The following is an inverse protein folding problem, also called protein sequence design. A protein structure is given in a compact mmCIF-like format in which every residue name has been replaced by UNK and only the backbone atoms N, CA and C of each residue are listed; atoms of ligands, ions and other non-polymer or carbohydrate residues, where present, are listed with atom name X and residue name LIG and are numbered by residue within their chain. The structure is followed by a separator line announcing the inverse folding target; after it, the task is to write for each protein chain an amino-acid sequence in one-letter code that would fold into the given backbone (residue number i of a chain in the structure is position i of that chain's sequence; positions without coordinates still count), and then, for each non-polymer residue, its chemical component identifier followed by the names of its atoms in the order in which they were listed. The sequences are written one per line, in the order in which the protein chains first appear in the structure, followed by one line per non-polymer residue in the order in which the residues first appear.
data_IF_599667992810
#
_entry.id   IF_599667992810
#
_cell.length_a   1.000
_cell.length_b   1.000
_cell.length_c   1.000
_cell.angle_alpha   90.00
_cell.angle_beta   90.00
_cell.angle_gamma   90.00
#
_symmetry.space_group_name_H-M   'P 1'
#
loop_
_entity.id
_entity.type
_entity.pdbx_description
1 polymer ?
#
# COMPACT_ATOMS: atom_id res chain seq x y z
N UNK A 1 -2.43 -11.51 -21.50
CA UNK A 1 -2.27 -11.43 -20.22
C UNK A 1 -3.85 -11.48 -19.81
N UNK A 2 -4.60 -11.92 -18.51
CA UNK A 2 -5.71 -11.87 -18.19
C UNK A 2 -6.04 -10.39 -17.37
N UNK A 3 -7.19 -9.69 -16.97
CA UNK A 3 -7.11 -9.22 -16.11
C UNK A 3 -7.07 -9.13 -14.57
N UNK A 4 -6.99 -10.54 -14.28
CA UNK A 4 -6.88 -11.15 -12.65
C UNK A 4 -5.48 -10.91 -13.07
N UNK A 5 -4.83 -11.60 -13.71
CA UNK A 5 -3.35 -11.78 -13.94
C UNK A 5 -2.47 -10.60 -13.51
N UNK A 6 -2.98 -9.18 -14.09
CA UNK A 6 -2.78 -8.05 -14.01
C UNK A 6 -2.94 -7.66 -12.80
N UNK A 7 -4.29 -7.67 -12.07
CA UNK A 7 -4.55 -6.85 -10.99
C UNK A 7 -3.26 -7.82 -9.54
N UNK A 8 -3.75 -8.98 -10.01
CA UNK A 8 -2.71 -9.61 -8.89
C UNK A 8 -1.41 -8.94 -8.99
N UNK A 9 -0.32 -8.91 -10.33
CA UNK A 9 0.61 -8.35 -10.35
C UNK A 9 1.12 -7.20 -9.89
N UNK A 10 0.14 -6.17 -10.53
CA UNK A 10 0.57 -5.20 -10.16
C UNK A 10 0.36 -4.94 -8.29
N UNK A 11 -0.68 -5.86 -7.89
CA UNK A 11 -0.61 -5.70 -6.34
C UNK A 11 0.23 -5.88 -5.55
N UNK A 12 0.90 -6.87 -6.16
CA UNK A 12 2.51 -7.96 -5.66
C UNK A 12 3.57 -6.59 -5.67
N UNK A 13 3.64 -6.34 -7.14
CA UNK A 13 4.70 -5.28 -7.17
C UNK A 13 4.19 -3.98 -6.11
N UNK A 14 3.47 -3.12 -6.07
CA UNK A 14 3.59 -2.23 -5.54
C UNK A 14 3.31 -2.69 -3.81
N UNK A 15 3.14 -3.64 -3.81
CA UNK A 15 2.99 -4.21 -2.03
C UNK A 15 4.28 -4.07 -1.83
N UNK A 16 5.61 -5.05 -2.64
CA UNK A 16 6.98 -5.06 -2.74
C UNK A 16 7.70 -3.85 -2.24
N UNK A 17 7.26 -2.83 -3.08
CA UNK A 17 7.74 -2.09 -3.44
C UNK A 17 7.50 -0.69 -1.63
N UNK A 18 6.43 -0.76 -1.07
CA UNK A 18 5.55 0.00 0.09
C UNK A 18 6.50 -0.49 1.23
N UNK A 19 6.81 -2.26 1.26
CA UNK A 19 7.32 -2.76 2.27
C UNK A 19 8.83 -3.01 2.45
N UNK A 20 9.41 -2.21 1.30
CA UNK A 20 10.75 -1.60 1.47
C UNK A 20 11.19 -0.15 1.82
N UNK A 21 10.22 0.35 1.92
CA UNK A 21 10.53 2.08 1.93
C UNK A 21 10.27 1.36 3.89
N UNK A 22 10.91 2.73 4.88
CA UNK A 22 11.19 3.14 6.25
C UNK A 22 10.00 4.17 6.21
N UNK A 23 9.29 4.71 6.73
CA UNK A 23 8.50 6.03 7.22
C UNK A 23 8.39 5.80 8.58
N UNK A 24 8.37 7.29 8.92
CA UNK A 24 8.04 7.88 10.29
C UNK A 24 6.99 9.56 10.36
N UNK A 25 6.76 9.50 11.27
CA UNK A 25 6.32 10.97 11.06
C UNK A 25 4.64 11.00 11.98
N UNK A 26 3.60 11.66 11.80
CA UNK A 26 2.44 11.48 12.15
C UNK A 26 1.87 10.17 12.03
N UNK A 27 1.23 9.69 13.32
CA UNK A 27 1.10 8.69 13.77
C UNK A 27 -0.31 7.91 12.76
N UNK A 28 -1.52 8.77 12.81
CA UNK A 28 -2.71 8.38 12.09
C UNK A 28 -2.32 8.01 10.62
N UNK A 29 -0.97 8.96 10.32
CA UNK A 29 -0.65 8.17 8.38
C UNK A 29 0.59 7.09 8.99
N UNK A 30 0.72 6.90 9.94
CA UNK A 30 1.62 5.74 9.95
C UNK A 30 0.72 4.30 10.20
N UNK A 31 -0.40 4.45 11.20
CA UNK A 31 -1.16 3.55 11.22
C UNK A 31 -1.97 3.30 10.09
N UNK A 32 -2.33 4.06 9.47
CA UNK A 32 -3.10 4.11 8.61
C UNK A 32 -2.46 3.72 7.20
N UNK A 33 -1.44 3.61 6.72
CA UNK A 33 -0.16 3.18 5.88
C UNK A 33 -0.25 1.52 6.40
N UNK A 34 -0.01 1.03 7.51
CA UNK A 34 0.05 0.12 7.81
C UNK A 34 -0.93 -0.94 7.98
N UNK A 35 -2.36 -0.10 8.00
CA UNK A 35 -3.89 -1.14 7.93
C UNK A 35 -3.95 -1.37 6.31
N UNK A 36 -3.69 -0.45 5.84
CA UNK A 36 -3.92 -0.70 4.34
C UNK A 36 -2.93 -1.95 3.40
N UNK A 37 -1.79 -1.63 3.77
CA UNK A 37 -0.76 -3.06 3.41
C UNK A 37 -1.64 -4.38 3.85
N UNK A 38 -1.40 -4.45 5.27
CA UNK A 38 -2.05 -5.93 6.23
C UNK A 38 -3.56 -5.61 5.58
N UNK A 39 -4.36 -5.10 4.85
CA UNK A 39 -5.29 -5.19 4.32
C UNK A 39 -5.17 -5.88 2.98
N UNK A 40 -4.45 -5.13 2.23
CA UNK A 40 -4.21 -5.72 0.78
C UNK A 40 -3.27 -7.03 0.92
N UNK A 41 -2.51 -7.74 1.51
CA UNK A 41 -2.23 -9.04 2.20
C UNK A 41 -3.44 -9.44 1.83
N UNK A 42 -4.60 -9.27 3.50
CA UNK A 42 -5.27 -9.92 3.68
C UNK A 42 -6.46 -10.34 2.25
N UNK A 43 -6.89 -9.55 1.25
CA UNK A 43 -7.54 -9.58 0.05
C UNK A 43 -7.00 -10.24 -0.79
N UNK A 44 -5.85 -9.84 -0.83
CA UNK A 44 -4.78 -11.01 -1.66
C UNK A 44 -4.67 -12.25 -1.88
N UNK A 45 -4.77 -12.55 -0.44
CA UNK A 45 -4.67 -14.18 0.31
C UNK A 45 -6.39 -14.91 -0.11
N UNK A 46 -7.30 -14.79 -0.18
CA UNK A 46 -8.47 -14.68 -0.26
C UNK A 46 -9.09 -14.40 -1.71
N UNK A 47 -7.72 -13.89 -2.80
CA UNK A 47 -8.10 -14.24 -4.14
C UNK A 47 -9.52 -12.77 -4.36
N UNK A 48 -9.75 -11.97 -3.33
CA UNK A 48 -10.44 -10.71 -3.65
C UNK A 48 -9.33 -9.70 -4.17
N UNK A 49 -8.89 -9.91 -5.66
CA UNK A 49 -7.94 -8.94 -6.39
C UNK A 49 -8.40 -7.75 -6.22
N UNK A 50 -9.60 -7.04 -6.50
CA UNK A 50 -10.24 -6.01 -6.51
C UNK A 50 -10.05 -5.05 -5.34
N UNK A 51 -10.60 -5.39 -4.06
CA UNK A 51 -10.07 -4.80 -3.02
C UNK A 51 -8.58 -5.08 -2.31
N UNK A 52 -7.74 -6.19 -2.97
CA UNK A 52 -6.37 -5.76 -2.65
C UNK A 52 -5.36 -4.83 -3.07
N UNK A 53 -6.04 -4.86 -4.21
CA UNK A 53 -5.91 -3.23 -5.48
C UNK A 53 -5.83 -2.13 -4.72
N UNK A 54 -7.34 -1.78 -4.09
CA UNK A 54 -7.69 -0.89 -3.87
C UNK A 54 -6.96 -0.30 -2.43
N UNK A 55 -6.52 -1.92 -1.64
CA UNK A 55 -5.78 -1.14 -0.12
C UNK A 55 -4.52 -0.90 -0.68
N UNK A 56 -3.78 -1.35 -1.37
CA UNK A 56 -2.59 -0.83 -1.33
C UNK A 56 -2.20 0.29 -2.08
N UNK A 57 -3.43 0.87 -3.21
CA UNK A 57 -3.32 2.07 -3.59
C UNK A 57 -4.04 3.00 -2.48
N UNK A 58 -4.89 2.93 -1.40
CA UNK A 58 -4.86 3.63 -0.64
C UNK A 58 -3.54 3.82 0.20
N UNK A 59 -3.04 2.51 0.53
CA UNK A 59 -1.25 2.54 1.36
C UNK A 59 0.05 3.68 0.56
N UNK A 60 -0.48 3.55 -0.38
CA UNK A 60 0.60 4.51 -1.47
C UNK A 60 0.08 6.17 -1.01
N UNK A 61 -1.31 6.21 -1.34
CA UNK A 61 -2.20 7.39 -1.35
C UNK A 61 -1.60 8.06 0.26
N UNK A 62 -1.90 7.25 1.02
CA UNK A 62 -1.41 8.18 2.40
C UNK A 62 0.04 8.27 2.79
N UNK A 63 0.73 7.65 2.06
CA UNK A 63 2.30 7.71 1.99
C UNK A 63 2.47 8.73 1.43
N UNK A 64 2.16 8.93 0.40
CA UNK A 64 2.67 10.09 -1.08
C UNK A 64 2.07 11.89 -0.41
N UNK A 65 1.04 11.46 0.01
CA UNK A 65 0.42 12.64 0.41
C UNK A 65 0.84 13.43 2.07
N UNK A 66 1.17 12.36 2.94
CA UNK A 66 1.83 12.63 3.67
C UNK A 66 2.95 13.06 3.88
N UNK A 67 3.88 12.52 2.85
CA UNK A 67 5.48 12.87 2.46
C UNK A 67 5.57 14.41 1.89
N UNK A 68 4.26 14.68 1.00
CA UNK A 68 4.09 16.07 0.37
C UNK A 68 4.02 16.96 1.38
N UNK A 69 2.90 16.62 1.90
CA UNK A 69 2.55 17.57 2.64
C UNK A 69 3.46 18.08 4.00
N UNK A 70 4.69 17.26 4.52
CA UNK A 70 5.21 17.07 5.60
C UNK A 70 4.64 16.38 6.79
N UNK A 71 3.98 15.62 6.64
CA UNK A 71 3.58 14.64 7.78
C UNK A 71 4.25 13.20 7.87
N UNK A 72 5.03 13.25 6.74
CA UNK A 72 5.62 12.07 7.07
C UNK A 72 7.18 11.99 6.24
N UNK A 73 8.20 11.53 6.99
CA UNK A 73 9.60 11.08 6.46
C UNK A 73 9.86 9.82 5.72
N UNK A 74 10.03 9.61 4.54
CA UNK A 74 10.19 8.39 3.98
C UNK A 74 12.08 8.21 3.35
N UNK A 75 12.02 7.14 3.76
CA UNK A 75 13.57 6.44 3.41
C UNK A 75 13.74 5.13 2.49
N UNK A 76 14.39 5.24 1.41
CA UNK A 76 14.34 3.86 0.72
C UNK A 76 15.36 3.29 1.13
#
# INVERSE_FOLDING_TARGET
MSLESELRSETVKWLERIERLSFEGDRRFVENIKAYISDSHYFLEKGDLVRAFECVVWAWAWLEIGRDFGFLEVRE
#
